data_IF_672286756372
#
_entry.id   IF_672286756372
#
_cell.length_a   1.000
_cell.length_b   1.000
_cell.length_c   1.000
_cell.angle_alpha   90.00
_cell.angle_beta   90.00
_cell.angle_gamma   90.00
#
_symmetry.space_group_name_H-M   'P 1'
#
loop_
_entity.id
_entity.type
_entity.pdbx_description
1 polymer ?
#
# COMPACT_ATOMS: atom_id res chain seq x y z
N UNK A 1 41.46 -29.29 28.68
CA UNK A 1 40.87 -29.63 27.19
C UNK A 1 39.31 -29.68 27.26
N UNK A 2 38.78 -28.27 28.12
CA UNK A 2 37.17 -27.82 27.95
C UNK A 2 36.77 -27.56 26.27
N UNK A 3 35.97 -28.10 25.69
CA UNK A 3 35.45 -27.71 24.46
C UNK A 3 35.29 -26.31 24.71
N UNK A 4 35.28 -25.27 23.61
CA UNK A 4 34.87 -24.32 23.74
C UNK A 4 33.06 -23.95 23.69
N UNK A 5 32.29 -23.85 24.63
CA UNK A 5 30.86 -22.84 24.41
C UNK A 5 31.06 -22.70 22.99
N UNK A 6 30.24 -22.91 22.00
CA UNK A 6 29.93 -22.40 20.98
C UNK A 6 29.24 -20.68 21.02
N UNK A 7 29.38 -19.64 21.03
CA UNK A 7 28.97 -18.36 20.95
C UNK A 7 27.51 -18.24 20.63
N UNK A 8 26.77 -18.84 20.98
CA UNK A 8 24.99 -18.52 20.95
C UNK A 8 24.74 -17.76 21.73
N UNK A 9 25.45 -16.38 21.66
CA UNK A 9 24.95 -15.24 22.25
C UNK A 9 24.43 -14.81 21.02
N UNK A 10 22.57 -15.67 20.92
CA UNK A 10 21.85 -14.32 19.83
C UNK A 10 21.87 -12.79 20.42
N UNK A 11 22.59 -11.80 19.44
CA UNK A 11 22.76 -10.84 20.12
C UNK A 11 21.18 -9.95 19.79
N UNK A 12 20.76 -9.96 21.07
CA UNK A 12 19.12 -9.22 21.20
C UNK A 12 19.53 -7.98 20.82
N UNK A 13 18.88 -7.76 19.54
CA UNK A 13 18.97 -6.69 18.67
C UNK A 13 18.37 -5.42 19.04
N UNK A 14 19.14 -4.13 19.58
CA UNK A 14 18.50 -2.98 19.73
C UNK A 14 17.32 -2.86 18.96
N UNK A 15 16.30 -2.45 19.39
CA UNK A 15 15.05 -1.60 18.74
C UNK A 15 15.52 -0.39 17.11
N UNK A 16 17.13 -0.05 17.76
CA UNK A 16 17.11 0.42 16.45
C UNK A 16 18.22 -0.03 15.35
N UNK A 17 18.81 -0.99 15.95
CA UNK A 17 19.27 -1.95 14.51
C UNK A 17 18.10 -2.81 13.85
N UNK A 18 17.13 -3.37 14.50
CA UNK A 18 16.23 -4.17 13.98
C UNK A 18 15.33 -2.74 12.59
N UNK A 19 14.99 -1.33 13.03
CA UNK A 19 14.87 -0.39 12.11
C UNK A 19 16.02 -0.48 10.73
N UNK A 20 17.18 -0.68 11.56
CA UNK A 20 17.97 -0.18 10.59
C UNK A 20 17.96 -1.64 9.30
N UNK A 21 18.08 -2.32 10.28
CA UNK A 21 17.69 -4.23 9.39
C UNK A 21 16.68 -3.88 8.32
N UNK A 22 15.89 -3.10 8.64
CA UNK A 22 14.22 -3.52 7.92
C UNK A 22 14.72 -2.78 7.14
N UNK A 23 15.04 -1.29 7.27
CA UNK A 23 14.99 -0.32 6.00
C UNK A 23 16.25 -0.37 5.10
N UNK A 24 17.29 -1.58 5.61
CA UNK A 24 18.43 -1.69 4.27
C UNK A 24 17.85 -3.48 3.67
N UNK A 25 16.92 -3.84 3.80
CA UNK A 25 16.15 -5.04 3.29
C UNK A 25 14.98 -4.04 2.20
N UNK A 26 14.12 -3.32 2.79
CA UNK A 26 13.55 -2.37 2.10
C UNK A 26 14.21 -1.72 0.80
N UNK A 27 15.14 -1.25 1.09
CA UNK A 27 16.39 -1.08 0.03
C UNK A 27 16.43 -1.93 -1.11
N UNK A 28 16.94 -2.57 -0.11
CA UNK A 28 17.10 -3.77 -1.51
C UNK A 28 16.13 -4.15 -2.22
N UNK A 29 14.93 -4.36 -1.57
CA UNK A 29 13.71 -5.15 -2.57
C UNK A 29 13.46 -3.79 -3.44
N UNK A 30 13.78 -2.46 -2.74
CA UNK A 30 13.02 -1.44 -4.21
C UNK A 30 14.08 -1.39 -5.39
N UNK A 31 15.34 -1.84 -4.79
CA UNK A 31 16.47 -1.61 -5.73
C UNK A 31 16.18 -3.07 -6.64
N UNK A 32 16.11 -4.42 -5.81
CA UNK A 32 15.86 -5.23 -7.19
C UNK A 32 14.64 -5.36 -8.02
N UNK A 33 13.76 -4.88 -7.60
CA UNK A 33 12.68 -4.54 -8.78
C UNK A 33 11.97 -3.34 -9.31
N UNK A 34 12.96 -2.41 -9.32
CA UNK A 34 13.46 -1.30 -10.50
C UNK A 34 14.54 -1.55 -11.44
N UNK A 35 15.34 -2.77 -10.87
CA UNK A 35 16.56 -3.09 -11.56
C UNK A 35 15.61 -4.46 -12.51
N UNK A 36 15.08 -4.96 -12.22
CA UNK A 36 13.57 -5.95 -13.24
C UNK A 36 13.31 -4.75 -13.91
N UNK A 37 12.87 -3.72 -13.88
CA UNK A 37 12.29 -2.82 -14.92
C UNK A 37 12.91 -2.62 -16.29
N UNK A 38 12.29 -2.49 -18.04
CA UNK A 38 12.83 -3.11 -18.46
C UNK A 38 13.51 -1.06 -19.26
N UNK A 39 13.20 -0.07 -18.45
CA UNK A 39 13.84 1.39 -18.42
C UNK A 39 14.32 1.52 -16.88
N UNK A 40 15.52 0.80 -16.64
CA UNK A 40 16.29 1.43 -15.40
C UNK A 40 17.16 2.43 -15.91
N UNK A 41 16.31 3.46 -15.21
CA UNK A 41 16.73 5.07 -14.95
C UNK A 41 17.82 4.97 -13.60
N UNK A 42 19.01 5.99 -14.05
CA UNK A 42 19.42 5.91 -12.12
C UNK A 42 18.88 7.30 -11.95
N UNK A 43 18.22 6.85 -10.52
CA UNK A 43 18.11 7.23 -9.75
C UNK A 43 16.26 7.28 -9.63
N UNK A 44 16.00 5.91 -10.45
CA UNK A 44 14.65 5.62 -10.41
C UNK A 44 14.21 5.32 -8.64
N UNK A 45 15.51 4.26 -8.11
CA UNK A 45 14.91 3.99 -6.87
C UNK A 45 14.63 5.64 -5.58
N UNK A 46 15.33 6.41 -6.01
CA UNK A 46 15.27 8.12 -5.55
C UNK A 46 14.04 8.57 -5.92
N UNK A 47 13.52 8.53 -6.90
CA UNK A 47 12.33 8.72 -7.33
C UNK A 47 11.14 8.18 -6.55
N UNK A 48 11.14 6.23 -6.22
CA UNK A 48 10.15 6.35 -6.07
C UNK A 48 10.10 6.51 -4.61
N UNK A 49 11.24 6.28 -3.65
CA UNK A 49 11.26 6.67 -2.46
C UNK A 49 10.89 8.16 -2.02
N UNK A 50 10.99 8.81 -3.06
CA UNK A 50 10.36 10.46 -2.77
C UNK A 50 8.79 10.23 -3.11
N UNK A 51 8.27 9.25 -3.65
CA UNK A 51 6.53 9.47 -3.93
C UNK A 51 6.03 9.20 -3.11
N UNK A 52 6.83 7.79 -2.35
CA UNK A 52 6.27 6.90 -1.49
C UNK A 52 6.09 8.01 0.22
N UNK A 53 6.98 8.83 -0.13
CA UNK A 53 6.99 9.88 1.17
C UNK A 53 6.09 11.28 1.35
N UNK A 54 5.89 11.79 0.09
CA UNK A 54 4.96 12.55 -0.52
C UNK A 54 3.65 11.84 -0.14
N UNK A 55 3.19 10.28 -0.62
CA UNK A 55 1.98 9.43 -0.60
C UNK A 55 1.58 9.36 0.78
N UNK A 56 2.97 9.38 2.01
CA UNK A 56 2.51 9.23 2.88
C UNK A 56 1.99 10.74 3.75
N UNK A 57 2.86 11.45 3.31
CA UNK A 57 2.25 13.09 3.92
C UNK A 57 1.42 13.73 3.05
N UNK A 58 0.51 12.99 2.47
CA UNK A 58 -0.98 13.23 1.54
C UNK A 58 -0.21 14.61 0.53
N UNK A 59 0.95 14.47 0.15
CA UNK A 59 1.02 15.34 -0.56
C UNK A 59 1.66 15.35 -2.21
N UNK A 60 1.34 13.81 -2.79
CA UNK A 60 1.56 13.38 -4.09
C UNK A 60 0.66 13.59 -4.71
N UNK A 61 0.97 14.34 -5.59
CA UNK A 61 -0.10 14.44 -6.87
C UNK A 61 0.33 13.64 -8.16
N UNK A 62 -0.86 12.65 -8.45
CA UNK A 62 -0.95 12.22 -9.45
C UNK A 62 -1.48 12.59 -10.77
N UNK A 63 -1.15 12.62 -11.91
CA UNK A 63 -1.61 13.11 -13.15
C UNK A 63 -1.69 12.21 -14.01
N UNK A 64 -2.74 11.93 -13.45
CA UNK A 64 -3.68 10.70 -14.69
C UNK A 64 -4.42 10.94 -15.60
N UNK A 65 -5.17 11.96 -15.56
CA UNK A 65 -6.10 12.66 -17.12
C UNK A 65 -5.47 11.99 -18.17
N UNK A 66 -4.88 11.83 -18.98
CA UNK A 66 -4.11 12.25 -20.28
C UNK A 66 -3.73 10.25 -20.41
N UNK A 67 -3.72 9.12 -19.41
CA UNK A 67 -3.67 7.94 -19.28
C UNK A 67 -5.01 7.68 -19.12
N UNK A 68 -6.21 8.38 -18.84
CA UNK A 68 -7.62 7.65 -18.66
C UNK A 68 -8.11 7.38 -20.00
N UNK A 69 -8.43 5.91 -20.19
CA UNK A 69 -9.11 5.52 -21.05
C UNK A 69 -10.51 5.07 -21.13
N UNK A 70 -11.22 5.74 -19.89
CA UNK A 70 -12.42 5.50 -19.35
C UNK A 70 -12.85 4.56 -18.42
N UNK A 71 -14.03 3.96 -18.24
CA UNK A 71 -14.63 2.75 -17.49
C UNK A 71 -14.74 1.54 -18.55
N UNK A 72 -14.73 0.66 -18.09
CA UNK A 72 -15.07 -0.86 -19.33
C UNK A 72 -16.84 -0.57 -19.20
N UNK A 73 -17.43 -2.11 -18.60
CA UNK A 73 -19.01 -2.17 -18.29
C UNK A 73 -19.16 -1.81 -17.22
N UNK A 74 -20.49 -0.58 -16.89
CA UNK A 74 -21.21 -0.15 -16.10
C UNK A 74 -21.77 -1.40 -15.17
N UNK A 75 -21.08 -2.01 -13.57
CA UNK A 75 -21.81 -2.85 -13.72
C UNK A 75 -22.94 -1.91 -12.55
N UNK A 76 -24.25 -2.07 -12.88
CA UNK A 76 -25.49 -1.86 -12.02
C UNK A 76 -25.43 -2.42 -10.68
N UNK A 77 -25.20 -2.22 -9.17
CA UNK A 77 -25.39 -2.76 -8.63
C UNK A 77 -27.03 -2.20 -7.86
N UNK A 78 -27.62 -2.86 -7.53
CA UNK A 78 -29.13 -2.54 -6.91
C UNK A 78 -28.88 -2.90 -5.46
N UNK A 79 -28.81 -2.13 -4.29
CA UNK A 79 -29.46 -2.21 -3.09
C UNK A 79 -30.37 -2.54 -2.86
N UNK A 80 -31.02 -3.87 -2.71
CA UNK A 80 -32.51 -4.10 -2.24
C UNK A 80 -33.43 -3.79 -0.79
N UNK A 81 -31.80 -4.01 0.05
CA UNK A 81 -32.20 -3.60 1.33
C UNK A 81 -32.34 -2.31 2.25
N UNK A 82 -31.83 -1.04 1.56
CA UNK A 82 -32.39 0.22 2.04
C UNK A 82 -34.05 0.63 1.00
N UNK A 83 -34.25 0.71 2.34
CA UNK A 83 -35.53 1.43 2.36
C UNK A 83 -35.82 2.76 2.23
N UNK A 84 -35.09 3.89 2.35
CA UNK A 84 -34.78 5.14 2.11
C UNK A 84 -33.65 5.22 1.01
N UNK A 85 -33.51 6.99 0.58
CA UNK A 85 -32.55 7.12 -0.07
C UNK A 85 -30.48 6.69 0.10
N UNK A 86 -29.79 6.55 -0.42
CA UNK A 86 -28.65 6.38 -0.01
C UNK A 86 -28.06 7.50 0.18
N UNK A 87 -27.00 8.03 1.27
CA UNK A 87 -26.28 9.22 1.39
C UNK A 87 -25.31 8.94 1.63
N UNK A 88 -24.42 7.86 1.49
CA UNK A 88 -22.87 7.60 2.08
C UNK A 88 -22.65 6.33 0.93
N UNK A 89 -21.49 6.39 0.89
CA UNK A 89 -20.64 4.87 0.31
C UNK A 89 -19.11 4.88 0.87
N UNK A 90 -18.82 3.64 1.08
CA UNK A 90 -17.20 3.46 1.41
C UNK A 90 -16.41 2.35 0.40
N UNK A 91 -15.39 2.34 0.01
CA UNK A 91 -14.71 1.71 -0.83
C UNK A 91 -13.64 0.80 0.06
N UNK A 92 -13.37 -0.29 0.18
CA UNK A 92 -12.37 -0.75 0.85
C UNK A 92 -11.12 -0.48 -0.30
N UNK A 93 -9.93 -0.28 0.10
CA UNK A 93 -8.65 -0.29 -0.47
C UNK A 93 -8.07 -0.83 -1.79
N UNK A 94 -8.75 -2.08 -1.07
CA UNK A 94 -8.48 -3.50 -2.34
C UNK A 94 -9.23 -3.87 -3.13
N UNK A 95 -10.63 -2.43 -3.22
CA UNK A 95 -11.86 -2.77 -3.99
C UNK A 95 -12.91 -4.08 -3.73
N UNK A 96 -12.48 -4.60 -2.56
CA UNK A 96 -13.17 -6.34 -2.63
C UNK A 96 -14.75 -6.31 -2.03
N UNK A 97 -15.05 -5.09 -1.11
CA UNK A 97 -16.20 -4.59 -0.31
C UNK A 97 -16.18 -2.99 -0.18
N UNK A 98 -17.73 -2.67 -0.55
CA UNK A 98 -18.26 -1.61 -0.48
C UNK A 98 -19.06 -1.54 0.69
N UNK A 99 -19.49 -0.31 1.38
CA UNK A 99 -20.60 -0.35 2.62
C UNK A 99 -21.37 0.93 1.81
N UNK A 100 -22.57 0.73 2.08
CA UNK A 100 -23.42 1.93 1.62
C UNK A 100 -24.36 2.37 3.14
N UNK A 101 -24.73 3.42 3.21
CA UNK A 101 -25.80 3.77 4.34
C UNK A 101 -26.76 4.94 3.50
N UNK A 102 -28.15 4.69 4.45
CA UNK A 102 -29.06 4.80 4.18
C UNK A 102 -29.78 6.00 5.09
N UNK A 103 -31.11 6.63 4.86
CA UNK A 103 -31.66 7.59 5.70
C UNK A 103 -32.56 6.99 6.62
N UNK A 104 -32.54 5.42 6.30
CA UNK A 104 -33.32 4.72 7.17
C UNK A 104 -32.75 4.39 8.27
N UNK A 105 -31.62 4.46 8.45
CA UNK A 105 -30.05 3.78 9.51
C UNK A 105 -29.99 2.84 9.20
N UNK A 106 -30.16 1.86 8.17
CA UNK A 106 -29.49 1.30 7.67
C UNK A 106 -27.90 1.25 7.00
N UNK A 107 -26.93 0.27 7.23
CA UNK A 107 -25.91 -0.26 6.37
C UNK A 107 -25.57 -1.39 5.56
N UNK A 108 -25.48 -1.27 4.32
CA UNK A 108 -25.54 -2.35 3.90
C UNK A 108 -24.05 -2.49 3.16
N UNK A 109 -23.17 -3.84 3.37
CA UNK A 109 -22.08 -4.19 2.57
C UNK A 109 -22.24 -4.86 0.96
#
# INVERSE_FOLDING_TARGET
>A
NSPEEEDYEEEIETAQEERLRLAKRYLQEVEEEERDREEFEEGAVSRRLQEEYLEEKGKLRKIVADSYIGYGECQELRCKEHRDSITCLCISNNAKFMYSGSKDGSIVK
#
